data_IF_759069409976
#
_entry.id   IF_759069409976
#
_cell.length_a   1.000
_cell.length_b   1.000
_cell.length_c   1.000
_cell.angle_alpha   90.00
_cell.angle_beta   90.00
_cell.angle_gamma   90.00
#
_symmetry.space_group_name_H-M   'P 1'
#
loop_
_entity.id
_entity.type
_entity.pdbx_description
1 polymer ?
#
# COMPACT_ATOMS: atom_id res chain seq x y z
N UNK A 1 21.24 -8.33 -3.23
CA UNK A 1 19.89 -7.90 -2.67
C UNK A 1 19.22 -6.85 -3.01
N UNK A 2 18.06 -7.11 -3.07
CA UNK A 2 17.19 -6.02 -3.34
C UNK A 2 16.38 -5.29 -2.19
N UNK A 3 16.50 -4.09 -2.96
CA UNK A 3 15.90 -2.75 -1.48
C UNK A 3 14.87 -2.20 -2.01
N UNK A 4 13.61 -2.57 -1.68
CA UNK A 4 12.62 -2.03 -2.30
C UNK A 4 11.44 -0.77 -1.32
N UNK A 5 11.61 0.24 -1.71
CA UNK A 5 10.98 1.33 -1.01
C UNK A 5 9.46 1.66 -1.96
N UNK A 6 8.74 1.84 -0.46
CA UNK A 6 7.39 2.10 -0.87
C UNK A 6 7.03 3.91 -0.09
N UNK A 7 7.06 4.85 -0.72
CA UNK A 7 7.03 5.99 -0.61
C UNK A 7 5.36 6.62 -0.73
N UNK A 8 4.78 6.41 0.37
CA UNK A 8 3.16 7.15 0.22
C UNK A 8 2.95 8.68 1.09
N UNK A 9 2.38 9.33 1.29
CA UNK A 9 2.24 10.39 1.50
C UNK A 9 2.28 10.61 3.62
N UNK A 10 2.23 9.17 4.52
CA UNK A 10 2.48 9.14 5.59
C UNK A 10 3.38 8.31 6.21
N UNK A 11 4.10 7.44 5.22
CA UNK A 11 4.96 6.70 6.01
C UNK A 11 6.04 6.50 4.67
N UNK A 12 7.28 6.11 4.60
CA UNK A 12 7.97 5.14 3.92
C UNK A 12 8.08 3.60 4.22
N UNK A 13 7.43 2.52 3.74
CA UNK A 13 7.41 1.23 3.77
C UNK A 13 8.72 0.36 3.18
N UNK A 14 10.09 0.26 3.79
CA UNK A 14 11.08 -0.18 3.02
C UNK A 14 11.22 -1.80 3.19
N UNK A 15 11.68 -2.54 2.47
CA UNK A 15 12.07 -4.13 2.28
C UNK A 15 12.99 -4.43 1.53
N UNK A 16 13.45 -5.66 2.39
CA UNK A 16 14.69 -6.16 1.99
C UNK A 16 14.49 -7.34 1.70
N UNK A 17 14.68 -8.06 -0.17
CA UNK A 17 14.71 -9.07 -0.76
C UNK A 17 15.93 -9.76 -0.93
N UNK A 18 16.05 -11.13 -0.41
CA UNK A 18 17.16 -11.97 -0.77
C UNK A 18 16.34 -13.25 -1.95
N UNK A 19 16.41 -13.09 -3.06
CA UNK A 19 15.53 -13.97 -4.06
C UNK A 19 14.43 -13.28 -3.70
N UNK A 20 13.41 -14.38 -3.55
CA UNK A 20 12.05 -14.18 -3.13
C UNK A 20 11.76 -13.79 -1.40
N UNK A 21 13.08 -13.98 -1.02
CA UNK A 21 12.48 -14.20 0.57
C UNK A 21 12.65 -12.45 1.15
N UNK A 22 11.92 -12.19 1.73
CA UNK A 22 11.66 -11.05 2.30
C UNK A 22 12.60 -11.49 3.62
N UNK A 23 13.15 -10.67 3.48
CA UNK A 23 14.47 -10.64 4.75
C UNK A 23 14.28 -10.01 6.37
N UNK A 24 13.89 -8.62 6.07
CA UNK A 24 13.45 -7.86 6.59
C UNK A 24 12.55 -6.59 5.98
N UNK A 25 12.05 -5.37 6.98
CA UNK A 25 10.90 -5.00 6.47
C UNK A 25 10.77 -3.82 7.54
N UNK A 26 10.98 -2.17 7.28
CA UNK A 26 10.90 -1.40 8.36
C UNK A 26 9.99 -0.73 7.36
N UNK A 27 10.31 0.54 8.62
CA UNK A 27 9.03 2.22 8.19
C UNK A 27 9.68 3.19 8.86
N UNK A 28 9.30 4.35 7.91
CA UNK A 28 9.60 5.59 8.95
C UNK A 28 8.81 6.81 8.18
N UNK A 29 8.41 7.48 9.36
CA UNK A 29 7.55 8.72 8.60
C UNK A 29 8.21 9.35 7.07
N UNK A 30 6.94 9.82 6.19
CA UNK A 30 7.27 10.22 5.18
C UNK A 30 8.07 11.56 5.46
N UNK A 31 7.13 12.61 6.40
CA UNK A 31 7.39 13.83 6.75
C UNK A 31 7.71 14.14 8.20
N UNK A 32 9.39 15.22 8.80
CA UNK A 32 9.89 15.93 7.24
C UNK A 32 10.50 14.70 6.50
N UNK A 33 10.50 14.78 5.11
CA UNK A 33 11.06 14.45 3.92
C UNK A 33 12.54 13.82 4.47
N UNK A 34 13.87 14.47 4.86
CA UNK A 34 14.82 14.54 5.10
C UNK A 34 15.55 14.78 3.60
N UNK A 35 16.87 15.01 3.77
CA UNK A 35 18.39 15.26 2.88
C UNK A 35 17.89 14.02 2.26
N UNK A 36 19.18 13.55 1.11
CA UNK A 36 19.73 12.68 1.05
C UNK A 36 20.63 11.82 1.61
N UNK A 37 21.22 12.20 2.33
CA UNK A 37 21.85 12.35 3.61
C UNK A 37 21.36 11.55 4.89
N UNK A 38 20.15 11.97 5.39
CA UNK A 38 19.58 11.95 6.28
C UNK A 38 18.57 10.31 5.61
N UNK A 39 18.09 10.45 4.64
CA UNK A 39 17.65 9.05 4.26
C UNK A 39 18.87 7.93 3.69
N UNK A 40 20.49 8.31 3.70
CA UNK A 40 20.99 7.47 3.25
C UNK A 40 21.62 6.87 4.75
N UNK A 41 21.61 7.35 5.29
CA UNK A 41 22.64 7.54 6.97
C UNK A 41 21.36 6.57 7.80
N UNK A 42 20.10 6.79 7.56
CA UNK A 42 18.51 5.99 8.15
C UNK A 42 19.10 4.65 7.06
N UNK A 43 18.79 4.50 5.99
CA UNK A 43 18.80 3.41 5.51
C UNK A 43 19.98 2.57 5.48
N UNK A 44 21.10 2.80 6.03
CA UNK A 44 21.88 2.54 6.33
C UNK A 44 22.35 2.01 7.76
N UNK A 45 21.80 2.26 8.56
CA UNK A 45 21.74 2.11 9.89
C UNK A 45 20.18 0.78 10.31
N UNK A 46 19.19 1.28 9.56
CA UNK A 46 18.25 0.54 9.74
C UNK A 46 18.49 -0.87 9.21
N UNK A 47 19.10 -1.44 7.85
CA UNK A 47 19.95 -2.65 7.66
C UNK A 47 20.61 -3.14 8.34
N UNK A 48 21.61 -3.06 8.75
CA UNK A 48 22.41 -3.33 9.91
C UNK A 48 21.87 -3.22 11.11
N UNK A 49 21.10 -3.03 11.82
CA UNK A 49 20.06 -3.91 12.94
C UNK A 49 19.55 -4.45 12.41
N UNK A 50 18.57 -4.89 11.36
CA UNK A 50 18.20 -5.74 10.88
C UNK A 50 19.07 -7.10 10.65
N UNK A 51 20.23 -6.77 10.66
CA UNK A 51 20.97 -8.10 10.38
C UNK A 51 21.96 -8.21 8.76
N UNK A 52 21.26 -6.91 7.97
CA UNK A 52 21.42 -7.11 6.82
C UNK A 52 22.73 -6.06 6.38
N UNK A 53 23.74 -6.96 5.50
CA UNK A 53 24.94 -5.86 5.17
C UNK A 53 24.60 -4.58 4.32
N UNK A 54 24.50 -3.45 4.05
CA UNK A 54 24.29 -2.64 2.96
C UNK A 54 24.85 -2.78 1.97
N UNK A 55 26.19 -3.04 2.30
CA UNK A 55 26.97 -3.47 1.07
C UNK A 55 26.48 -4.69 0.04
N UNK A 56 25.72 -5.46 0.51
CA UNK A 56 24.87 -6.73 0.15
C UNK A 56 23.62 -6.30 -0.78
N UNK A 57 23.22 -4.98 -0.93
CA UNK A 57 22.06 -4.31 -1.67
C UNK A 57 22.69 -3.72 -2.99
N UNK A 58 22.70 -4.71 -4.32
CA UNK A 58 23.15 -4.56 -5.30
C UNK A 58 22.09 -3.95 -6.39
N UNK A 59 21.06 -3.49 -5.49
CA UNK A 59 19.67 -3.11 -6.52
C UNK A 59 18.67 -2.36 -5.57
N UNK A 60 18.09 -1.43 -6.12
CA UNK A 60 17.26 -0.48 -5.26
C UNK A 60 15.91 -0.47 -6.01
N UNK A 61 14.90 -0.49 -5.60
CA UNK A 61 13.39 -0.53 -6.28
C UNK A 61 12.47 1.05 -5.17
N UNK A 62 12.13 1.50 -6.41
CA UNK A 62 11.23 2.72 -5.32
C UNK A 62 10.03 2.44 -6.35
N UNK A 63 8.93 2.80 -5.60
CA UNK A 63 7.44 3.41 -5.83
C UNK A 63 7.11 4.19 -5.00
N UNK A 64 6.76 5.59 -5.29
CA UNK A 64 6.44 6.91 -4.82
C UNK A 64 5.03 7.40 -5.32
N UNK A 65 4.46 8.11 -4.43
CA UNK A 65 3.19 8.67 -4.77
C UNK A 65 3.29 10.03 -4.09
N UNK A 66 5.02 10.86 -3.85
CA UNK A 66 5.45 11.74 -3.14
C UNK A 66 6.71 12.37 -4.31
N UNK A 67 6.23 13.07 -5.15
CA UNK A 67 6.97 13.48 -6.19
C UNK A 67 8.68 14.20 -5.67
N UNK A 68 8.32 14.53 -4.54
CA UNK A 68 9.54 15.64 -3.98
C UNK A 68 10.55 14.58 -3.42
N UNK A 69 10.21 13.21 -2.94
CA UNK A 69 10.69 12.32 -2.30
C UNK A 69 11.88 11.49 -3.38
N UNK A 70 11.58 11.59 -4.54
CA UNK A 70 11.87 11.31 -5.60
C UNK A 70 13.68 11.38 -5.71
N UNK A 71 13.53 12.75 -5.87
CA UNK A 71 15.28 13.17 -5.55
C UNK A 71 16.11 12.99 -4.93
N UNK A 72 15.65 12.87 -3.62
CA UNK A 72 16.93 12.43 -2.54
C UNK A 72 17.22 10.98 -2.19
N UNK A 73 15.88 10.26 -2.64
CA UNK A 73 15.77 9.00 -2.52
C UNK A 73 16.66 8.32 -3.95
N UNK A 74 16.79 8.91 -4.67
CA UNK A 74 17.86 8.73 -5.90
C UNK A 74 19.13 8.99 -5.67
N UNK A 75 19.43 10.14 -5.18
CA UNK A 75 20.54 10.61 -4.26
C UNK A 75 21.15 9.34 -3.47
N UNK A 76 19.82 9.07 -2.19
CA UNK A 76 20.49 8.50 -1.26
C UNK A 76 20.89 6.74 -2.14
N UNK A 77 20.24 6.65 -2.81
CA UNK A 77 20.74 5.18 -3.67
C UNK A 77 21.93 5.46 -4.11
N UNK A 78 22.14 5.76 -4.99
CA UNK A 78 23.69 6.35 -5.59
C UNK A 78 24.86 6.84 -4.46
N UNK A 79 24.26 7.58 -3.35
CA UNK A 79 25.85 7.84 -2.89
C UNK A 79 25.87 6.95 -1.60
N UNK A 80 25.13 6.08 -1.08
CA UNK A 80 25.10 5.03 -0.21
C UNK A 80 25.40 3.55 -0.58
N UNK A 81 24.79 3.29 -1.55
CA UNK A 81 24.25 1.57 -2.22
C UNK A 81 25.23 2.35 -3.69
N UNK A 82 25.78 2.74 -4.05
CA UNK A 82 26.35 2.60 -6.00
C UNK A 82 25.03 2.37 -6.66
N UNK A 83 24.39 2.17 -6.42
CA UNK A 83 22.60 1.80 -7.42
C UNK A 83 22.33 2.83 -7.86
N UNK A 84 21.77 2.68 -9.08
CA UNK A 84 20.57 3.55 -9.62
C UNK A 84 19.66 2.70 -9.62
N UNK A 85 18.18 3.94 -8.71
CA UNK A 85 17.27 3.30 -8.59
C UNK A 85 16.46 2.87 -9.91
N UNK A 86 15.66 1.76 -9.90
CA UNK A 86 14.69 1.48 -10.40
C UNK A 86 13.39 1.74 -9.88
N UNK A 87 12.22 2.82 -10.48
CA UNK A 87 11.19 3.72 -10.32
C UNK A 87 10.33 3.41 -10.97
N UNK A 88 9.15 2.39 -10.27
CA UNK A 88 8.09 1.99 -11.27
C UNK A 88 6.90 3.26 -11.24
N UNK A 89 6.93 3.75 -12.43
CA UNK A 89 6.31 4.91 -13.53
C UNK A 89 5.91 4.35 -14.42
N UNK A 90 4.96 5.07 -15.06
CA UNK A 90 4.12 5.00 -16.18
C UNK A 90 5.48 4.84 -17.54
N UNK A 91 4.87 3.26 -18.40
CA UNK A 91 6.22 2.94 -19.48
C UNK A 91 7.01 1.62 -19.19
N UNK A 92 6.84 1.21 -17.42
CA UNK A 92 8.00 0.89 -17.50
C UNK A 92 6.94 -1.14 -17.46
N UNK A 93 7.67 -2.36 -17.53
CA UNK A 93 7.04 -3.62 -17.56
C UNK A 93 6.49 -3.67 -16.48
N UNK A 94 5.00 -4.12 -16.40
CA UNK A 94 4.26 -4.50 -14.38
C UNK A 94 3.73 -5.60 -15.24
N UNK A 95 3.66 -6.11 -16.49
CA UNK A 95 2.46 -7.65 -16.54
C UNK A 95 1.14 -7.15 -16.94
N UNK A 96 0.76 -5.93 -16.29
CA UNK A 96 -0.23 -5.91 -16.50
C UNK A 96 -0.97 -4.41 -17.53
N UNK A 97 -1.85 -4.58 -18.23
CA UNK A 97 -2.81 -4.15 -19.41
C UNK A 97 -3.50 -2.64 -18.56
N UNK A 98 -2.82 -1.32 -18.26
CA UNK A 98 -3.56 -0.51 -17.74
C UNK A 98 -4.59 0.24 -18.70
N UNK A 99 -5.85 0.11 -18.19
CA UNK A 99 -6.81 0.51 -18.83
C UNK A 99 -7.75 1.86 -18.60
N UNK A 100 -6.95 2.91 -17.65
CA UNK A 100 -7.24 3.93 -16.94
C UNK A 100 -7.49 4.66 -17.74
N UNK A 101 -8.21 5.83 -18.43
CA UNK A 101 -8.34 7.07 -19.17
C UNK A 101 -7.09 7.57 -19.27
N UNK A 102 -6.63 7.94 -18.14
CA UNK A 102 -5.28 8.52 -18.69
C UNK A 102 -4.22 7.59 -17.30
N UNK A 103 -3.46 6.62 -18.28
CA UNK A 103 -2.72 5.72 -17.11
C UNK A 103 -1.37 6.10 -16.12
N UNK A 104 -1.59 7.92 -16.32
CA UNK A 104 -0.57 9.09 -15.44
C UNK A 104 -1.10 8.84 -14.26
N UNK A 105 -2.10 8.92 -14.32
CA UNK A 105 -2.38 9.41 -13.05
C UNK A 105 -2.69 8.21 -12.02
N UNK A 106 -2.49 7.19 -12.30
CA UNK A 106 -2.69 5.65 -11.44
C UNK A 106 -1.71 5.50 -10.66
N UNK A 107 -1.60 5.74 -9.21
CA UNK A 107 -0.61 5.93 -8.12
C UNK A 107 0.13 4.62 -8.81
N UNK A 108 1.58 4.82 -8.67
CA UNK A 108 2.30 3.56 -8.49
C UNK A 108 2.17 2.73 -7.68
N UNK A 109 2.00 2.86 -6.25
CA UNK A 109 1.47 1.83 -5.13
C UNK A 109 0.31 0.60 -5.48
N UNK A 110 -0.47 1.46 -5.79
CA UNK A 110 -2.09 0.82 -6.85
C UNK A 110 -1.14 0.20 -7.46
N UNK A 111 -1.00 0.09 -8.78
CA UNK A 111 -0.06 -0.80 -9.66
C UNK A 111 0.58 -1.64 -8.90
N UNK A 112 1.92 -1.33 -8.09
CA UNK A 112 2.40 -2.46 -7.54
C UNK A 112 1.75 -3.53 -6.61
N UNK A 113 0.73 -2.89 -6.04
CA UNK A 113 -0.14 -4.20 -5.40
C UNK A 113 -1.28 -4.97 -6.30
N UNK A 114 -1.73 -4.59 -7.71
CA UNK A 114 -2.06 -5.15 -8.14
C UNK A 114 -1.11 -6.38 -9.21
N UNK A 115 0.00 -5.79 -9.29
CA UNK A 115 1.37 -6.47 -9.99
C UNK A 115 1.07 -7.49 -9.00
N UNK A 116 1.60 -7.84 -8.01
CA UNK A 116 1.27 -8.70 -6.66
C UNK A 116 0.50 -9.42 -6.59
N UNK A 117 -0.66 -8.96 -6.84
CA UNK A 117 -2.12 -9.58 -6.82
C UNK A 117 -2.50 -10.84 -7.49
N UNK A 118 -1.82 -9.81 -8.83
CA UNK A 118 -2.08 -10.64 -10.42
C UNK A 118 -1.20 -11.70 -9.95
N UNK A 119 -0.04 -11.86 -10.20
CA UNK A 119 1.37 -12.95 -10.09
C UNK A 119 0.72 -13.65 -8.94
N UNK A 120 0.00 -13.59 -7.67
CA UNK A 120 -0.28 -14.81 -6.71
C UNK A 120 -1.31 -15.19 -7.02
N UNK A 121 -2.30 -15.15 -7.63
CA UNK A 121 -3.61 -15.41 -8.56
C UNK A 121 -3.57 -15.07 -9.97
N UNK A 122 -2.46 -15.75 -10.68
CA UNK A 122 -2.73 -16.17 -12.10
C UNK A 122 -3.99 -16.34 -12.82
N UNK A 123 -4.69 -15.66 -13.39
CA UNK A 123 -5.55 -16.32 -14.03
C UNK A 123 -7.14 -16.07 -13.87
N UNK A 124 -6.73 -15.18 -12.42
CA UNK A 124 -8.59 -14.48 -11.46
C UNK A 124 -8.81 -13.52 -11.75
N UNK A 125 -10.45 -13.05 -11.91
CA UNK A 125 -10.58 -11.61 -11.69
C UNK A 125 -10.02 -11.44 -9.89
N UNK A 126 -9.62 -9.77 -9.61
CA UNK A 126 -9.41 -9.58 -8.65
C UNK A 126 -9.73 -8.18 -7.90
N UNK A 127 -9.93 -8.17 -6.56
CA UNK A 127 -9.80 -7.21 -5.94
C UNK A 127 -9.06 -6.44 -5.24
N UNK A 128 -7.94 -5.73 -5.33
CA UNK A 128 -7.59 -5.28 -4.21
C UNK A 128 -7.62 -4.21 -3.48
N UNK A 129 -7.92 -4.61 -2.61
CA UNK A 129 -8.33 -3.46 -1.26
C UNK A 129 -6.93 -3.03 -0.44
N UNK A 130 -6.45 -1.69 -0.69
CA UNK A 130 -5.52 -0.88 0.57
C UNK A 130 -5.93 -0.24 1.63
N UNK A 131 -5.80 -0.48 3.02
CA UNK A 131 -6.59 -0.03 4.04
C UNK A 131 -5.17 0.75 4.29
N UNK A 132 -4.82 2.03 3.47
CA UNK A 132 -3.37 2.82 4.13
C UNK A 132 -4.44 3.98 4.34
N UNK A 133 -3.75 5.16 3.86
CA UNK A 133 -4.13 6.52 4.25
C UNK A 133 -5.28 6.86 4.02
N UNK A 134 -5.59 6.75 1.97
CA UNK A 134 -6.96 6.33 1.74
C UNK A 134 -7.29 4.89 1.58
N UNK A 135 -8.38 4.47 1.82
CA UNK A 135 -8.94 3.03 1.55
C UNK A 135 -8.78 3.01 -0.21
N UNK A 136 -8.12 2.42 -0.74
CA UNK A 136 -8.25 1.66 -2.51
C UNK A 136 -8.74 0.76 -2.74
N UNK A 137 -9.34 0.85 -4.00
CA UNK A 137 -9.98 -1.06 -4.54
C UNK A 137 -9.55 -0.85 -5.79
N UNK A 138 -8.78 -1.63 -5.62
CA UNK A 138 -8.29 -1.67 -7.55
C UNK A 138 -8.38 -3.16 -8.23
N UNK A 139 -9.07 -2.73 -9.11
CA UNK A 139 -9.80 -3.65 -10.23
C UNK A 139 -8.48 -5.06 -11.17
N UNK A 140 -8.58 -5.95 -11.09
CA UNK A 140 -8.28 -6.03 -11.96
C UNK A 140 -8.16 -7.52 -12.80
N UNK A 141 -8.75 -7.83 -14.12
CA UNK A 141 -9.46 -8.85 -14.87
C UNK A 141 -8.52 -10.68 -14.73
N UNK A 142 -9.04 -11.27 -15.32
CA UNK A 142 -8.02 -12.61 -15.22
C UNK A 142 -7.19 -12.65 -16.49
N UNK A 143 -7.46 -11.55 -17.18
CA UNK A 143 -6.33 -11.40 -18.72
C UNK A 143 -5.10 -10.64 -17.99
N UNK A 144 -5.57 -9.65 -16.94
CA UNK A 144 -4.94 -9.05 -16.81
C UNK A 144 -4.68 -7.52 -16.86
N UNK A 145 -5.72 -7.22 -17.17
CA UNK A 145 -6.19 -5.88 -17.47
C UNK A 145 -6.40 -5.05 -16.23
N UNK A 146 -5.80 -4.20 -15.73
CA UNK A 146 -6.23 -2.82 -14.76
C UNK A 146 -6.95 -1.67 -15.39
N UNK A 147 -8.37 -2.35 -14.58
CA UNK A 147 -9.40 -1.55 -15.02
C UNK A 147 -9.04 -0.18 -14.61
N UNK A 148 -9.04 0.34 -13.18
CA UNK A 148 -9.33 1.43 -12.33
C UNK A 148 -9.81 1.20 -11.11
N UNK A 149 -11.05 1.60 -10.02
CA UNK A 149 -11.32 1.50 -9.04
C UNK A 149 -11.56 2.80 -7.98
N UNK A 150 -11.93 2.51 -6.70
CA UNK A 150 -12.41 3.30 -5.81
C UNK A 150 -11.47 4.00 -4.86
N UNK A 151 -11.30 4.81 -4.21
CA UNK A 151 -10.92 5.90 -3.37
C UNK A 151 -11.59 6.13 -2.59
N UNK A 152 -11.52 5.62 -1.18
CA UNK A 152 -12.18 6.67 -0.16
C UNK A 152 -11.21 6.98 1.15
N UNK A 153 -11.41 8.01 1.83
CA UNK A 153 -10.88 8.26 3.15
C UNK A 153 -10.40 7.10 3.87
N UNK A 154 -8.95 6.28 4.30
CA UNK A 154 -8.82 5.56 5.30
C UNK A 154 -9.58 5.99 6.58
N UNK A 155 -9.57 5.20 7.57
CA UNK A 155 -10.14 5.05 8.78
C UNK A 155 -9.48 5.88 9.75
N UNK A 156 -8.19 6.29 9.41
CA UNK A 156 -6.80 6.80 10.24
C UNK A 156 -7.30 8.62 9.68
N UNK A 157 -7.61 8.88 8.24
CA UNK A 157 -8.21 10.35 7.95
C UNK A 157 -9.16 10.74 8.44
N UNK A 158 -10.35 9.73 8.34
CA UNK A 158 -11.62 9.97 8.77
C UNK A 158 -11.91 10.65 10.15
N UNK A 159 -10.60 9.45 11.13
CA UNK A 159 -10.74 9.84 12.75
C UNK A 159 -9.85 11.22 12.89
N UNK A 160 -8.80 11.78 12.01
CA UNK A 160 -7.98 13.09 11.99
C UNK A 160 -9.38 14.02 12.07
N UNK A 161 -10.20 13.99 10.92
CA UNK A 161 -11.01 14.67 10.36
C UNK A 161 -11.95 15.16 11.28
N UNK A 162 -13.20 14.36 11.79
CA UNK A 162 -14.18 14.13 12.97
C UNK A 162 -12.80 14.86 14.15
N UNK A 163 -11.60 14.43 14.68
CA UNK A 163 -11.39 15.57 15.96
C UNK A 163 -10.80 16.97 15.24
N UNK A 164 -10.43 17.00 14.13
CA UNK A 164 -10.30 18.66 13.43
C UNK A 164 -11.29 19.47 13.23
N UNK A 165 -11.87 18.99 12.98
CA UNK A 165 -13.36 19.67 12.00
C UNK A 165 -14.62 19.77 12.88
N UNK A 166 -14.69 18.84 14.05
CA UNK A 166 -15.89 19.81 14.99
C UNK A 166 -15.23 20.38 16.44
N UNK A 167 -15.94 20.88 17.01
CA UNK A 167 -15.35 21.68 18.07
C UNK A 167 -15.35 20.68 19.83
N UNK A 168 -16.23 19.57 19.04
CA UNK A 168 -16.50 18.82 20.47
C UNK A 168 -15.71 17.17 20.55
N UNK A 169 -15.69 16.42 19.64
CA UNK A 169 -15.42 15.26 19.03
C UNK A 169 -13.77 15.10 18.99
N UNK A 170 -13.13 14.01 20.78
CA UNK A 170 -11.97 14.38 20.64
C UNK A 170 -11.02 13.00 20.03
N UNK A 171 -9.72 13.12 19.53
CA UNK A 171 -9.45 12.15 19.29
C UNK A 171 -9.59 10.91 20.03
N UNK A 172 -9.66 10.01 19.23
CA UNK A 172 -9.95 8.48 19.28
C UNK A 172 -9.01 7.55 19.06
N UNK A 173 -8.61 6.33 19.60
CA UNK A 173 -7.76 5.54 19.18
C UNK A 173 -8.65 4.37 18.69
N UNK A 174 -8.44 3.85 17.04
CA UNK A 174 -8.83 3.13 16.46
C UNK A 174 -8.69 2.06 16.65
N UNK A 175 -9.76 1.48 16.95
CA UNK A 175 -10.12 0.21 18.20
C UNK A 175 -11.21 -0.70 17.38
N UNK A 176 -11.10 -1.83 17.27
CA UNK A 176 -12.17 -2.35 16.76
C UNK A 176 -13.06 -2.71 18.17
N UNK A 177 -14.93 -1.77 18.09
CA UNK A 177 -15.74 -1.71 19.47
C UNK A 177 -16.50 -3.30 19.81
N UNK A 178 -16.28 -3.51 20.98
CA UNK A 178 -17.48 -4.67 21.45
C UNK A 178 -18.41 -4.64 21.04
N UNK A 179 -19.44 -3.32 21.14
CA UNK A 179 -21.07 -3.20 20.22
C UNK A 179 -20.98 -2.19 19.37
N UNK A 180 -22.15 -2.59 18.32
CA UNK A 180 -22.48 -1.15 17.48
C UNK A 180 -22.95 -0.02 18.47
N UNK A 181 -23.57 -0.33 19.00
CA UNK A 181 -23.95 0.72 19.83
C UNK A 181 -23.34 0.87 20.73
N UNK A 182 -22.51 2.37 20.18
CA UNK A 182 -21.94 3.14 21.78
C UNK A 182 -22.29 3.75 22.71
N UNK A 183 -22.31 3.79 24.47
CA UNK A 183 -22.53 4.96 25.32
C UNK A 183 -22.07 6.06 25.78
N UNK A 184 -20.95 6.19 25.09
CA UNK A 184 -19.90 7.12 25.06
C UNK A 184 -19.63 8.00 23.62
N UNK A 185 -18.80 9.03 23.42
CA UNK A 185 -18.50 9.75 22.57
C UNK A 185 -17.60 8.93 22.01
N UNK A 186 -16.56 8.51 23.05
CA UNK A 186 -15.30 8.04 22.23
C UNK A 186 -15.82 6.19 21.58
N UNK A 187 -16.57 5.88 22.34
CA UNK A 187 -17.21 4.55 21.80
C UNK A 187 -18.22 4.91 20.50
N UNK A 188 -18.98 6.07 20.38
CA UNK A 188 -19.88 6.06 19.34
C UNK A 188 -18.74 6.58 17.90
N UNK A 189 -17.68 7.14 18.44
CA UNK A 189 -17.01 7.44 17.14
C UNK A 189 -16.18 6.49 16.87
N UNK A 190 -15.12 5.00 17.86
CA UNK A 190 -14.86 4.32 17.41
C UNK A 190 -16.10 3.25 16.57
N UNK A 191 -17.02 2.92 17.06
CA UNK A 191 -18.39 1.88 16.16
C UNK A 191 -18.44 2.74 14.70
N UNK A 192 -18.66 4.04 15.11
CA UNK A 192 -18.62 4.79 13.62
C UNK A 192 -17.96 4.66 12.52
N UNK A 193 -16.70 4.75 12.95
CA UNK A 193 -15.34 4.37 12.02
C UNK A 193 -15.15 3.00 11.59
N UNK A 194 -15.52 2.40 12.75
CA UNK A 194 -15.22 1.03 12.38
C UNK A 194 -16.37 0.74 11.38
N UNK A 195 -17.78 0.03 12.03
CA UNK A 195 -18.40 -0.82 10.86
C UNK A 195 -18.99 0.56 9.75
N UNK A 196 -18.50 1.74 9.75
CA UNK A 196 -18.68 2.55 8.30
C UNK A 196 -17.95 1.68 7.40
N UNK A 197 -16.62 1.76 8.27
CA UNK A 197 -15.36 1.25 6.86
C UNK A 197 -15.66 -0.25 6.60
N UNK A 198 -16.40 -1.16 7.52
CA UNK A 198 -16.59 -2.77 7.01
C UNK A 198 -17.81 -2.16 5.91
N UNK A 199 -18.72 -1.12 6.65
CA UNK A 199 -20.08 -1.39 5.58
C UNK A 199 -19.46 -1.07 4.12
N UNK A 200 -18.47 0.09 4.21
CA UNK A 200 -17.98 0.57 2.71
C UNK A 200 -17.48 -0.30 2.10
N UNK A 201 -16.41 -1.17 2.15
CA UNK A 201 -16.02 -2.18 1.83
C UNK A 201 -16.54 -3.12 1.33
N UNK A 202 -17.58 -3.92 2.28
CA UNK A 202 -18.37 -5.09 1.86
C UNK A 202 -18.94 -4.12 0.89
N UNK A 203 -20.03 -3.15 0.99
CA UNK A 203 -20.98 -2.56 0.00
C UNK A 203 -19.98 -2.59 -1.73
N UNK A 204 -19.11 -1.66 -1.57
CA UNK A 204 -17.91 -1.42 -2.40
C UNK A 204 -17.26 -2.55 -3.32
N UNK A 205 -17.25 -3.69 -2.70
CA UNK A 205 -16.41 -5.00 -3.21
C UNK A 205 -17.54 -5.68 -4.14
N UNK A 206 -18.97 -5.92 -3.38
CA UNK A 206 -20.29 -6.09 -4.01
C UNK A 206 -21.03 -5.41 -4.35
N UNK A 207 -20.55 -3.96 -4.67
CA UNK A 207 -20.72 -3.24 -6.27
C UNK A 207 -19.97 -3.21 -7.72
N UNK A 208 -18.37 -3.96 -7.09
CA UNK A 208 -17.42 -4.25 -8.05
C UNK A 208 -17.84 -5.13 -9.04
N UNK A 209 -18.22 -6.23 -7.71
CA UNK A 209 -18.07 -7.37 -7.92
C UNK A 209 -19.66 -7.38 -9.13
N UNK A 210 -20.37 -6.85 -8.79
CA UNK A 210 -21.55 -7.22 -9.49
C UNK A 210 -21.78 -5.96 -11.34
N UNK A 211 -20.95 -5.42 -11.43
CA UNK A 211 -20.59 -4.43 -12.18
C UNK A 211 -20.10 -4.67 -13.29
N UNK A 212 -18.66 -5.07 -12.42
CA UNK A 212 -17.50 -5.68 -13.77
C UNK A 212 -16.90 -6.83 -13.64
N UNK A 213 -17.55 -7.86 -13.10
CA UNK A 213 -17.10 -9.31 -13.26
C UNK A 213 -18.75 -10.11 -13.21
N UNK A 214 -19.65 -9.83 -13.48
CA UNK A 214 -21.20 -9.89 -14.36
C UNK A 214 -21.65 -11.17 -13.07
N UNK A 215 -21.01 -10.69 -11.69
CA UNK A 215 -21.39 -11.57 -10.42
C UNK A 215 -20.23 -12.94 -10.26
N UNK A 216 -19.62 -12.82 -11.18
CA UNK A 216 -18.43 -13.94 -10.97
C UNK A 216 -17.43 -13.46 -9.90
N UNK A 217 -17.62 -14.53 -9.09
CA UNK A 217 -16.46 -13.95 -7.50
C UNK A 217 -15.13 -13.48 -7.40
N UNK A 218 -14.56 -12.61 -7.63
CA UNK A 218 -13.15 -12.02 -7.91
C UNK A 218 -12.66 -12.83 -6.51
N UNK A 219 -11.51 -12.58 -6.28
CA UNK A 219 -10.77 -12.98 -5.26
C UNK A 219 -9.94 -11.57 -4.79
N UNK A 220 -10.63 -11.53 -3.30
CA UNK A 220 -10.09 -10.03 -2.90
C UNK A 220 -8.92 -9.94 -1.85
N UNK A 221 -7.86 -9.64 -2.48
CA UNK A 221 -6.96 -9.34 -1.96
C UNK A 221 -6.54 -8.40 -0.60
N UNK A 222 -6.39 -8.16 0.72
CA UNK A 222 -6.02 -7.47 1.30
C UNK A 222 -4.77 -6.85 1.61
N UNK A 223 -4.99 -5.66 2.44
CA UNK A 223 -3.47 -5.10 2.58
C UNK A 223 -3.13 -3.79 3.43
N UNK A 224 -2.42 -3.21 3.57
CA UNK A 224 -2.62 -2.17 4.55
C UNK A 224 -2.18 -1.82 6.07
N UNK A 225 -2.08 -0.82 6.28
CA UNK A 225 -1.40 -0.88 7.69
C UNK A 225 -2.88 -0.97 8.89
N UNK A 226 -4.26 -0.88 8.09
CA UNK A 226 -5.70 -1.12 9.06
C UNK A 226 -5.91 -2.47 8.08
N UNK A 227 -5.53 -3.17 7.65
CA UNK A 227 -6.50 -4.04 6.98
C UNK A 227 -6.68 -5.32 8.25
N UNK A 228 -4.82 -5.61 8.83
CA UNK A 228 -5.51 -6.13 10.01
C UNK A 228 -6.42 -6.25 11.06
N UNK A 229 -6.52 -4.96 11.53
CA UNK A 229 -7.88 -4.68 12.51
C UNK A 229 -9.41 -5.51 11.96
N UNK A 230 -9.35 -5.80 10.43
CA UNK A 230 -10.66 -5.67 10.16
C UNK A 230 -10.52 -7.42 9.68
N UNK A 231 -9.35 -8.09 10.00
CA UNK A 231 -9.50 -9.68 9.37
C UNK A 231 -10.47 -10.33 9.94
N UNK A 232 -11.24 -10.18 11.56
CA UNK A 232 -12.40 -11.05 11.57
C UNK A 232 -13.39 -10.80 11.30
N UNK A 233 -13.83 -9.61 10.30
CA UNK A 233 -14.86 -9.25 9.58
C UNK A 233 -14.98 -10.02 8.11
N UNK A 234 -14.18 -10.89 7.95
CA UNK A 234 -13.81 -11.83 6.58
C UNK A 234 -14.23 -10.91 4.96
N UNK A 235 -13.63 -9.89 5.38
CA UNK A 235 -13.63 -8.71 3.85
C UNK A 235 -13.03 -9.29 2.93
N UNK A 236 -12.05 -10.23 3.18
CA UNK A 236 -10.61 -10.82 2.20
C UNK A 236 -9.85 -12.16 2.27
N UNK A 237 -10.39 -12.63 1.12
CA UNK A 237 -9.92 -13.99 1.03
C UNK A 237 -8.18 -14.22 1.09
N UNK A 238 -7.52 -13.41 1.10
CA UNK A 238 -6.21 -13.13 1.03
C UNK A 238 -5.73 -11.98 2.02
N UNK A 239 -4.85 -11.84 2.84
CA UNK A 239 -4.22 -10.62 3.35
C UNK A 239 -2.67 -10.76 3.71
N UNK A 240 -2.19 -9.81 2.89
CA UNK A 240 -0.82 -9.67 2.31
C UNK A 240 -0.30 -8.05 2.74
N UNK A 241 0.01 -7.86 3.97
CA UNK A 241 0.58 -6.65 4.39
C UNK A 241 1.70 -6.18 3.85
N UNK A 242 2.35 -6.97 2.89
CA UNK A 242 3.61 -6.42 2.48
C UNK A 242 3.48 -6.52 0.47
N UNK A 243 2.00 -6.15 -0.04
CA UNK A 243 1.52 -6.49 -1.01
C UNK A 243 2.45 -5.65 -1.78
N UNK A 244 2.35 -4.54 -1.63
CA UNK A 244 3.39 -3.48 -2.56
C UNK A 244 4.92 -3.52 -2.74
N UNK A 245 5.12 -4.25 -1.97
CA UNK A 245 6.95 -4.21 -1.50
C UNK A 245 7.04 -5.40 -2.58
N UNK A 246 6.15 -6.43 -2.46
CA UNK A 246 6.23 -8.02 -3.32
C UNK A 246 6.17 -7.32 -4.90
N UNK A 247 4.78 -6.80 -5.12
CA UNK A 247 4.80 -6.12 -6.79
C UNK A 247 5.82 -4.99 -7.23
N UNK A 248 6.69 -4.12 -6.41
CA UNK A 248 7.62 -3.39 -6.93
C UNK A 248 8.87 -4.16 -6.65
N UNK A 249 8.98 -5.24 -6.01
CA UNK A 249 9.99 -6.37 -6.80
C UNK A 249 9.89 -7.14 -8.17
N UNK A 250 8.24 -7.54 -8.22
CA UNK A 250 8.34 -8.23 -8.97
C UNK A 250 8.62 -6.87 -10.73
N UNK A 251 7.92 -6.12 -10.71
CA UNK A 251 7.89 -4.86 -11.57
C UNK A 251 9.21 -4.84 -11.75
N UNK A 252 10.52 -4.12 -11.07
CA UNK A 252 11.72 -3.98 -11.12
C UNK A 252 12.31 -6.00 -11.56
N UNK A 253 12.05 -7.02 -11.66
CA UNK A 253 12.53 -8.30 -12.00
C UNK A 253 12.34 -8.22 -13.45
N UNK A 254 11.09 -7.60 -13.61
CA UNK A 254 10.47 -7.77 -15.38
C UNK A 254 11.09 -6.94 -16.14
N UNK A 255 11.85 -5.39 -15.75
CA UNK A 255 12.69 -4.86 -16.09
C UNK A 255 14.14 -4.71 -16.02
N UNK A 256 14.90 -6.53 -15.60
CA UNK A 256 15.89 -6.59 -16.14
C UNK A 256 16.64 -6.08 -17.50
#
# INVERSE_FOLDING_TARGET
MLLCLDVGNTQIHGGVFSGDTLRCQFRKSTQPLGSTDEIGIFLVAVLRENGVDPRAVDRVAICSVVPAALHPLRGASKQYFGQEPFVLQAGVKTGLKVRYRNPLEVGADRIAGAVAAAQRHPGRNLIVVDCGTATTFDVVTAGGDYLGGVILPGIGVSAETLASRTAKLPRVEIARPETILGRSTVESIQSGLYHGHVGAIRHIVAGLTAEVFAGDKPVVVGTGGFARMLEEERLFDELVPELVLLGLRQAETLNR
#
